data_IF_698024325370
#
_entry.id   IF_698024325370
#
_cell.length_a   1.000
_cell.length_b   1.000
_cell.length_c   1.000
_cell.angle_alpha   90.00
_cell.angle_beta   90.00
_cell.angle_gamma   90.00
#
_symmetry.space_group_name_H-M   'P 1'
#
loop_
_entity.id
_entity.type
_entity.pdbx_description
1 polymer ?
#
# COMPACT_ATOMS: atom_id res chain seq x y z
N UNK A 1 -6.69 -10.78 -10.45
CA UNK A 1 -5.84 -10.64 -12.03
C UNK A 1 -5.06 -9.15 -11.40
N UNK A 2 -3.51 -9.19 -10.56
CA UNK A 2 -2.74 -8.20 -10.21
C UNK A 2 -1.78 -8.16 -11.66
N UNK A 3 -2.33 -6.36 -11.92
CA UNK A 3 -2.21 -5.98 -13.15
C UNK A 3 -0.32 -5.09 -13.02
N UNK A 4 0.73 -5.66 -13.62
CA UNK A 4 1.90 -5.35 -13.76
C UNK A 4 1.83 -3.97 -14.26
N UNK A 5 1.97 -2.37 -13.87
CA UNK A 5 1.83 -1.11 -14.35
C UNK A 5 3.14 -1.30 -14.98
N UNK A 6 3.71 -1.05 -16.43
CA UNK A 6 4.24 -0.64 -17.03
C UNK A 6 4.28 1.01 -16.99
N UNK A 7 4.53 1.75 -16.21
CA UNK A 7 4.70 2.86 -16.36
C UNK A 7 5.35 3.35 -17.48
N UNK A 8 4.73 3.45 -18.99
CA UNK A 8 5.48 4.29 -19.87
C UNK A 8 5.47 5.82 -19.46
N UNK A 9 6.80 6.15 -19.80
CA UNK A 9 6.98 7.64 -19.54
C UNK A 9 6.30 8.83 -20.98
N UNK A 10 4.93 8.98 -20.14
CA UNK A 10 4.37 9.82 -21.21
C UNK A 10 3.72 11.59 -19.89
N UNK A 11 4.46 12.51 -20.21
CA UNK A 11 4.24 13.67 -19.53
C UNK A 11 2.94 14.23 -20.05
N UNK A 12 2.39 13.64 -19.74
CA UNK A 12 1.02 14.45 -19.71
C UNK A 12 -0.19 14.31 -18.55
N UNK A 13 -0.48 15.07 -17.50
CA UNK A 13 -1.24 15.09 -16.57
C UNK A 13 -2.81 14.53 -16.52
N UNK A 14 -2.84 13.50 -16.34
CA UNK A 14 -3.68 12.43 -16.83
C UNK A 14 -5.07 12.81 -15.66
N UNK A 15 -5.82 14.29 -16.11
CA UNK A 15 -6.59 14.35 -15.28
C UNK A 15 -8.18 13.71 -15.87
N UNK A 16 -9.48 13.07 -14.81
CA UNK A 16 -10.69 12.26 -15.63
C UNK A 16 -11.56 13.92 -15.49
N UNK A 17 -12.36 13.93 -16.64
CA UNK A 17 -13.43 15.19 -16.40
C UNK A 17 -14.24 14.40 -15.54
N UNK A 18 -15.26 15.51 -14.68
CA UNK A 18 -15.79 15.33 -13.88
C UNK A 18 -17.11 15.03 -14.27
N UNK A 19 -17.93 13.63 -14.35
CA UNK A 19 -18.84 13.46 -15.18
C UNK A 19 -20.18 12.55 -13.76
N UNK A 20 -21.74 13.35 -14.68
CA UNK A 20 -22.33 12.70 -13.73
C UNK A 20 -22.39 10.84 -13.54
N UNK A 21 -22.76 10.77 -12.57
CA UNK A 21 -23.24 9.42 -12.72
C UNK A 21 -24.63 8.85 -13.01
N UNK A 22 -25.29 7.80 -12.84
CA UNK A 22 -26.42 7.20 -13.81
C UNK A 22 -27.72 7.68 -13.21
N UNK A 23 -27.17 8.39 -11.92
CA UNK A 23 -28.42 9.13 -11.13
C UNK A 23 -28.92 10.82 -11.51
N UNK A 24 -28.08 11.13 -12.67
CA UNK A 24 -27.42 12.45 -13.16
C UNK A 24 -27.04 13.52 -12.02
N UNK A 25 -26.25 12.80 -10.92
CA UNK A 25 -25.62 13.67 -9.68
C UNK A 25 -23.63 13.27 -9.97
N UNK A 26 -23.14 14.47 -9.73
CA UNK A 26 -21.92 14.20 -9.50
C UNK A 26 -21.40 13.42 -8.41
N UNK A 27 -20.34 12.25 -8.60
CA UNK A 27 -20.10 11.66 -7.65
C UNK A 27 -18.99 11.88 -6.65
N UNK A 28 -19.23 12.51 -5.62
CA UNK A 28 -17.87 12.81 -4.33
C UNK A 28 -17.18 11.83 -4.42
N UNK A 29 -15.48 11.83 -4.61
CA UNK A 29 -14.66 11.44 -4.24
C UNK A 29 -14.68 10.15 -2.99
N UNK A 30 -14.37 9.16 -3.17
CA UNK A 30 -14.99 8.39 -1.83
C UNK A 30 -13.57 7.34 -1.80
N UNK A 31 -12.86 7.11 -2.71
CA UNK A 31 -11.98 6.28 -2.91
C UNK A 31 -10.72 6.88 -2.48
N UNK A 32 -9.85 5.96 -1.23
CA UNK A 32 -8.37 6.49 -1.03
C UNK A 32 -7.64 5.91 -1.94
N UNK A 33 -6.72 6.75 -1.90
CA UNK A 33 -5.68 6.86 -2.88
C UNK A 33 -4.35 6.04 -2.25
N UNK A 34 -3.58 5.28 -2.01
CA UNK A 34 -1.64 5.66 -2.09
C UNK A 34 -0.93 4.51 -2.46
N UNK A 35 0.27 4.97 -2.70
CA UNK A 35 1.86 4.46 -2.60
C UNK A 35 2.23 3.50 -1.37
N UNK A 36 2.25 2.29 -1.28
CA UNK A 36 3.29 2.27 -0.06
C UNK A 36 4.57 1.57 -0.32
N UNK A 37 5.56 2.50 0.19
CA UNK A 37 6.57 2.00 -0.66
C UNK A 37 7.57 1.22 0.37
N UNK A 38 8.31 0.40 -0.32
CA UNK A 38 8.93 -0.67 0.45
C UNK A 38 10.44 -1.28 -0.21
N UNK A 39 11.25 -1.28 0.99
CA UNK A 39 12.84 -1.93 0.60
C UNK A 39 12.94 -2.74 0.76
N UNK A 40 14.07 -3.93 0.61
CA UNK A 40 14.39 -5.20 1.24
C UNK A 40 16.05 -4.56 1.71
N UNK A 41 16.46 -4.53 3.33
CA UNK A 41 17.35 -3.92 3.81
C UNK A 41 18.49 -5.24 3.56
N UNK A 42 19.81 -4.87 3.85
CA UNK A 42 21.08 -5.95 4.30
C UNK A 42 20.85 -6.71 4.76
N UNK A 43 19.80 -6.89 5.99
CA UNK A 43 19.05 -8.34 6.80
C UNK A 43 17.95 -9.06 5.92
N UNK A 44 17.60 -8.81 4.88
CA UNK A 44 16.81 -9.17 4.16
C UNK A 44 15.45 -9.16 5.21
N UNK A 45 15.34 -8.20 5.88
CA UNK A 45 14.08 -7.45 6.55
C UNK A 45 13.35 -6.49 5.31
N UNK A 46 12.09 -6.92 5.45
CA UNK A 46 11.31 -5.81 4.97
C UNK A 46 10.73 -4.70 5.41
N UNK A 47 11.16 -3.38 5.18
CA UNK A 47 11.30 -2.11 5.25
C UNK A 47 10.21 -1.57 4.59
N UNK A 48 8.96 -0.79 5.77
CA UNK A 48 8.06 -0.49 4.79
C UNK A 48 8.01 0.87 5.31
N UNK A 49 7.70 1.48 4.77
CA UNK A 49 6.95 3.49 4.43
C UNK A 49 5.67 3.37 5.00
N UNK A 50 5.38 3.79 6.06
CA UNK A 50 4.29 3.90 6.54
C UNK A 50 3.95 5.69 7.02
N UNK A 51 2.65 6.06 7.99
CA UNK A 51 2.41 6.90 8.22
C UNK A 51 2.00 7.00 9.75
N UNK A 52 2.75 7.51 10.76
CA UNK A 52 2.92 7.61 11.99
C UNK A 52 1.84 8.62 12.61
N UNK A 53 0.56 8.34 13.11
CA UNK A 53 -0.09 10.12 13.76
C UNK A 53 -0.52 9.49 15.14
N UNK A 54 -1.11 10.56 15.83
CA UNK A 54 -1.14 10.66 17.33
C UNK A 54 -2.63 11.33 17.37
N UNK A 55 -3.17 11.74 15.73
CA UNK A 55 -4.44 12.52 15.59
C UNK A 55 -5.82 11.96 16.71
N UNK A 56 -5.84 10.93 17.18
CA UNK A 56 -6.75 10.60 18.56
C UNK A 56 -6.23 10.41 19.78
N UNK A 57 -5.09 10.13 19.89
CA UNK A 57 -4.92 9.91 20.92
C UNK A 57 -3.41 9.28 21.12
N UNK A 58 -4.04 7.84 20.52
CA UNK A 58 -2.68 6.99 20.72
C UNK A 58 -2.02 7.12 19.26
N UNK A 59 -1.04 6.38 19.44
CA UNK A 59 -0.14 6.63 18.19
C UNK A 59 -0.48 5.71 17.31
N UNK A 60 -0.44 5.60 16.09
CA UNK A 60 -1.54 5.09 15.21
C UNK A 60 0.18 4.77 13.72
N UNK A 61 -0.02 3.74 13.38
CA UNK A 61 0.83 3.60 11.84
C UNK A 61 0.37 2.92 10.92
N UNK A 62 -0.33 3.91 9.48
CA UNK A 62 -1.11 3.40 8.60
C UNK A 62 -0.68 3.08 7.30
N UNK A 63 -0.72 2.72 6.26
CA UNK A 63 -0.07 2.83 4.96
C UNK A 63 -0.83 4.17 4.51
N UNK A 64 0.14 4.56 3.59
CA UNK A 64 -0.60 6.32 3.61
C UNK A 64 -1.59 6.08 2.18
N UNK A 65 -2.51 6.69 2.60
CA UNK A 65 -3.90 7.16 1.70
C UNK A 65 -4.69 8.41 1.61
N UNK A 66 -4.58 8.98 0.69
CA UNK A 66 -5.97 10.33 1.19
C UNK A 66 -7.07 9.86 -0.43
N UNK A 67 -7.96 10.94 -0.10
CA UNK A 67 -9.27 11.22 -0.66
C UNK A 67 -8.53 12.52 -2.46
N UNK A 68 -9.17 11.67 -3.24
CA UNK A 68 -8.85 12.23 -4.90
C UNK A 68 -9.14 13.60 -4.46
N UNK A 69 -8.56 14.81 -5.10
CA UNK A 69 -9.13 16.17 -5.24
C UNK A 69 -10.10 16.34 -6.40
N UNK A 70 -10.70 17.49 -6.25
CA UNK A 70 -11.30 18.23 -7.62
C UNK A 70 -10.86 19.43 -7.95
N UNK A 71 -10.37 18.98 -9.46
CA UNK A 71 -9.22 19.80 -10.05
C UNK A 71 -10.21 21.26 -10.24
N UNK A 72 -9.93 22.05 -10.80
CA UNK A 72 -11.08 23.17 -11.21
C UNK A 72 -10.03 24.27 -11.95
N UNK A 73 -10.71 23.85 -13.62
CA UNK A 73 -10.12 24.83 -14.57
C UNK A 73 -10.56 25.76 -15.11
N UNK A 74 -10.17 27.36 -15.25
CA UNK A 74 -10.59 28.18 -16.19
C UNK A 74 -9.50 28.95 -16.55
N UNK A 75 -9.59 29.38 -17.72
CA UNK A 75 -8.54 30.31 -18.24
C UNK A 75 -6.85 29.85 -17.95
N UNK A 76 -6.18 30.71 -17.22
CA UNK A 76 -5.28 30.44 -16.44
C UNK A 76 -5.26 30.42 -14.51
N UNK A 77 -6.44 29.80 -14.01
CA UNK A 77 -6.83 30.01 -13.42
C UNK A 77 -6.86 28.21 -12.88
N UNK A 78 -5.80 27.72 -12.09
CA UNK A 78 -6.00 25.93 -11.48
C UNK A 78 -6.05 26.45 -9.71
N UNK A 79 -7.11 25.62 -9.55
CA UNK A 79 -7.47 25.36 -7.54
C UNK A 79 -7.67 24.10 -7.60
N UNK A 80 -7.87 23.47 -6.53
CA UNK A 80 -8.04 22.08 -5.74
C UNK A 80 -8.88 21.97 -4.79
N UNK A 81 -9.46 21.53 -5.05
CA UNK A 81 -10.61 21.43 -3.11
C UNK A 81 -10.75 20.04 -3.07
N UNK A 82 -10.42 19.71 -1.73
CA UNK A 82 -11.11 18.62 -0.82
C UNK A 82 -11.68 18.43 -0.40
N UNK A 83 -12.56 17.21 -0.64
CA UNK A 83 -13.49 16.66 0.10
C UNK A 83 -13.84 16.57 1.30
N UNK A 84 -14.55 17.23 1.97
CA UNK A 84 -14.33 17.37 3.31
C UNK A 84 -13.70 18.74 4.34
N UNK A 85 -13.16 19.29 3.48
CA UNK A 85 -12.39 20.46 3.59
C UNK A 85 -13.37 21.31 3.35
N UNK A 86 -13.40 22.73 4.43
CA UNK A 86 -14.22 23.76 4.74
C UNK A 86 -13.84 24.54 3.49
N UNK A 87 -14.84 24.92 2.65
CA UNK A 87 -14.45 25.94 1.45
C UNK A 87 -13.63 27.23 1.43
N UNK A 88 -12.52 27.28 0.46
CA UNK A 88 -11.57 27.76 0.65
C UNK A 88 -12.71 29.77 0.14
N UNK A 89 -11.54 30.62 0.30
CA UNK A 89 -12.06 31.79 -0.22
C UNK A 89 -11.32 31.95 -1.32
N UNK A 90 -11.78 31.42 -1.99
CA UNK A 90 -11.17 31.87 -3.85
C UNK A 90 -10.63 33.30 -4.38
N UNK A 91 -11.95 34.45 -3.67
CA UNK A 91 -11.91 35.53 -4.36
C UNK A 91 -12.56 35.72 -5.66
N UNK A 92 -14.00 34.42 -5.14
CA UNK A 92 -14.37 34.46 -6.36
C UNK A 92 -15.89 34.79 -6.06
N UNK A 93 -16.47 35.72 -6.67
CA UNK A 93 -17.76 36.69 -5.82
C UNK A 93 -18.73 35.62 -5.64
N UNK A 94 -19.30 34.55 -6.92
CA UNK A 94 -20.37 34.08 -6.36
C UNK A 94 -20.50 32.67 -6.02
N UNK A 95 -19.37 32.43 -5.93
CA UNK A 95 -18.68 31.39 -4.50
C UNK A 95 -18.58 31.30 -3.28
N UNK A 96 -19.08 33.29 -3.08
CA UNK A 96 -18.83 33.45 -1.51
C UNK A 96 -19.56 33.29 -1.02
N UNK A 97 -20.51 32.88 -0.67
CA UNK A 97 -21.79 31.99 -0.05
C UNK A 97 -21.40 30.70 0.50
N UNK A 98 -20.61 29.92 -0.06
CA UNK A 98 -19.49 28.45 0.30
C UNK A 98 -18.69 28.62 1.51
N UNK A 99 -18.06 29.69 1.17
CA UNK A 99 -16.77 30.05 2.27
C UNK A 99 -17.16 29.44 3.78
N UNK A 100 -16.24 28.25 3.83
CA UNK A 100 -16.18 27.94 5.54
C UNK A 100 -16.82 26.55 5.51
N UNK A 101 -18.25 26.60 4.42
CA UNK A 101 -18.87 25.35 4.43
C UNK A 101 -18.32 23.94 3.88
N UNK A 102 -18.48 22.88 4.65
CA UNK A 102 -17.96 21.32 4.62
C UNK A 102 -18.16 21.39 2.65
N UNK A 103 -17.13 21.11 2.27
CA UNK A 103 -17.53 19.96 0.91
C UNK A 103 -17.89 18.81 0.98
N UNK A 104 -19.00 18.51 1.06
CA UNK A 104 -19.49 17.47 0.96
C UNK A 104 -20.99 17.30 0.88
N UNK A 105 -21.91 16.22 0.40
CA UNK A 105 -22.80 15.89 0.77
C UNK A 105 -23.72 17.07 -0.36
N UNK A 106 -24.69 17.69 0.03
CA UNK A 106 -25.73 18.46 -0.89
C UNK A 106 -25.08 19.82 -1.31
N UNK A 107 -23.97 20.22 -0.56
CA UNK A 107 -23.03 21.26 -0.95
C UNK A 107 -21.93 21.62 -1.65
N UNK A 108 -21.62 19.80 -1.83
CA UNK A 108 -21.01 19.38 -2.87
C UNK A 108 -21.02 19.68 -3.67
N UNK A 109 -22.47 19.26 -4.51
CA UNK A 109 -23.81 19.12 -5.39
C UNK A 109 -23.61 20.28 -6.05
N UNK A 110 -23.62 21.21 -4.64
CA UNK A 110 -24.35 23.17 -5.44
C UNK A 110 -23.35 23.61 -5.75
N UNK A 111 -21.96 23.56 -4.90
CA UNK A 111 -20.89 24.03 -5.30
C UNK A 111 -20.38 23.22 -6.86
N UNK A 112 -20.69 21.87 -7.30
CA UNK A 112 -19.97 21.84 -8.78
C UNK A 112 -20.93 21.96 -9.48
N UNK A 113 -22.45 22.21 -9.58
CA UNK A 113 -23.36 23.03 -10.66
C UNK A 113 -22.87 24.57 -10.70
N UNK A 114 -22.69 25.21 -9.73
CA UNK A 114 -22.68 26.45 -9.26
C UNK A 114 -20.95 26.89 -10.47
N UNK A 115 -19.80 25.86 -10.23
CA UNK A 115 -18.60 26.15 -11.16
C UNK A 115 -19.19 26.02 -12.98
N UNK A 116 -19.83 24.88 -12.90
CA UNK A 116 -20.05 24.38 -14.61
C UNK A 116 -20.97 25.94 -15.05
N UNK A 117 -22.08 26.17 -14.28
CA UNK A 117 -23.01 27.37 -14.84
C UNK A 117 -21.86 28.69 -14.81
N UNK A 118 -21.06 28.78 -14.48
CA UNK A 118 -19.71 29.60 -14.34
C UNK A 118 -18.91 29.07 -15.76
N UNK A 119 -19.14 28.35 -16.37
CA UNK A 119 -17.93 27.84 -17.58
C UNK A 119 -16.27 27.37 -17.15
N UNK A 120 -16.54 27.01 -15.53
CA UNK A 120 -15.06 25.95 -15.25
C UNK A 120 -15.30 24.73 -15.80
N UNK A 121 -14.43 24.15 -15.66
CA UNK A 121 -13.55 22.91 -16.17
C UNK A 121 -13.65 22.10 -14.95
N UNK A 122 -14.30 21.09 -14.80
CA UNK A 122 -14.11 20.29 -13.62
C UNK A 122 -13.31 19.06 -13.73
N UNK A 123 -12.48 18.84 -13.11
CA UNK A 123 -11.53 17.19 -13.48
C UNK A 123 -11.40 16.68 -11.82
N UNK A 124 -10.81 14.97 -11.81
CA UNK A 124 -10.89 14.41 -10.69
C UNK A 124 -9.62 13.64 -11.27
N UNK A 125 -8.21 13.75 -10.23
CA UNK A 125 -7.42 12.90 -10.57
C UNK A 125 -7.38 11.72 -10.54
N UNK A 126 -6.53 11.23 -11.31
CA UNK A 126 -6.71 9.36 -11.62
C UNK A 126 -6.06 8.95 -10.14
N UNK A 127 -6.52 7.79 -10.03
CA UNK A 127 -6.27 7.27 -8.77
C UNK A 127 -4.50 7.11 -8.28
N UNK A 128 -4.05 6.74 -9.42
CA UNK A 128 -2.34 6.51 -9.59
C UNK A 128 -1.97 7.74 -9.29
N UNK A 129 -2.46 9.47 -9.95
CA UNK A 129 -1.45 10.42 -10.00
C UNK A 129 -2.16 10.66 -8.33
N UNK A 130 -3.13 10.86 -7.28
CA UNK A 130 -3.36 11.07 -6.36
C UNK A 130 -2.91 10.38 -5.47
N UNK A 131 -2.33 8.72 -5.76
CA UNK A 131 -1.61 7.95 -4.82
C UNK A 131 -0.31 8.52 -4.68
N UNK A 132 0.60 8.92 -5.94
CA UNK A 132 1.74 9.32 -5.73
C UNK A 132 2.28 10.47 -5.09
N UNK A 133 0.72 11.81 -5.51
CA UNK A 133 1.21 12.62 -4.54
C UNK A 133 0.75 13.05 -3.31
N UNK A 134 -0.30 11.92 -2.61
CA UNK A 134 -0.03 11.42 -0.77
C UNK A 134 0.97 10.90 -0.74
N UNK A 135 1.59 10.28 -1.65
CA UNK A 135 3.13 9.44 -1.36
C UNK A 135 3.92 10.91 -0.94
N UNK A 136 4.49 11.57 -1.99
CA UNK A 136 5.28 13.11 -1.68
C UNK A 136 4.55 13.52 -0.49
N UNK A 137 3.55 13.81 -0.26
CA UNK A 137 3.09 15.23 0.85
C UNK A 137 3.18 14.09 1.97
N UNK A 138 3.12 13.01 2.32
CA UNK A 138 2.91 12.26 3.32
C UNK A 138 4.48 11.58 3.66
N UNK A 139 5.10 11.10 2.46
CA UNK A 139 6.18 10.58 3.05
C UNK A 139 7.48 11.59 2.27
N UNK A 140 7.48 12.60 1.95
CA UNK A 140 8.31 13.24 1.08
C UNK A 140 9.25 12.49 0.10
N UNK A 141 8.51 11.40 -0.42
CA UNK A 141 9.16 10.88 -1.81
C UNK A 141 8.59 10.94 -2.71
N UNK A 142 9.16 11.56 -3.95
CA UNK A 142 8.29 11.50 -4.91
C UNK A 142 9.00 10.57 -6.14
N UNK A 143 7.77 9.59 -6.42
CA UNK A 143 7.76 8.89 -7.30
C UNK A 143 7.50 8.53 -8.72
N UNK A 144 6.93 9.99 -8.70
CA UNK A 144 6.43 10.60 -10.18
C UNK A 144 7.65 10.31 -11.19
N UNK A 145 7.33 10.40 -12.80
CA UNK A 145 8.06 10.38 -13.52
C UNK A 145 9.03 11.60 -13.55
N UNK A 146 8.53 12.61 -13.49
CA UNK A 146 9.64 13.71 -13.17
C UNK A 146 10.19 14.03 -11.80
N UNK A 147 9.78 12.44 -10.68
CA UNK A 147 10.51 12.90 -9.05
C UNK A 147 11.11 12.78 -8.65
N UNK A 148 11.43 13.39 -7.82
CA UNK A 148 12.89 13.61 -7.60
C UNK A 148 13.71 12.53 -6.94
N UNK A 149 12.28 11.43 -6.58
CA UNK A 149 12.76 10.05 -5.83
C UNK A 149 12.92 8.92 -6.94
N UNK A 150 12.28 9.39 -8.17
CA UNK A 150 11.85 8.66 -8.94
C UNK A 150 13.06 7.34 -9.70
N UNK A 151 14.24 7.73 -9.27
CA UNK A 151 15.52 6.81 -9.75
C UNK A 151 15.67 5.38 -8.47
N UNK A 152 15.11 5.53 -7.22
CA UNK A 152 14.72 4.47 -6.50
C UNK A 152 13.74 3.51 -6.93
N UNK A 153 13.05 3.61 -7.37
CA UNK A 153 12.04 3.19 -8.08
C UNK A 153 12.08 1.39 -8.68
N UNK A 154 12.38 0.42 -7.97
CA UNK A 154 12.67 -0.47 -9.45
C UNK A 154 11.19 -1.27 -9.98
N UNK A 155 9.93 -0.97 -8.78
CA UNK A 155 8.94 -1.28 -9.38
C UNK A 155 7.52 -0.65 -8.84
N UNK A 156 6.45 -0.82 -9.48
CA UNK A 156 5.57 -0.66 -9.09
C UNK A 156 4.52 -1.44 -9.68
N UNK A 157 3.65 -1.54 -8.15
CA UNK A 157 2.67 -2.70 -8.18
C UNK A 157 0.87 -2.41 -8.03
N UNK A 158 -0.07 -2.81 -8.76
CA UNK A 158 -1.23 -2.32 -8.42
C UNK A 158 -1.61 -3.87 -7.85
N UNK A 159 -2.42 -3.16 -6.60
CA UNK A 159 -3.04 -4.13 -5.79
C UNK A 159 -4.79 -4.50 -6.39
N UNK A 160 -4.96 -5.44 -6.47
CA UNK A 160 -6.86 -5.46 -6.64
C UNK A 160 -7.51 -4.02 -5.73
N UNK A 161 -8.20 -3.58 -6.15
CA UNK A 161 -9.27 -2.65 -5.17
C UNK A 161 -9.84 -3.06 -4.36
N UNK A 162 -9.55 -2.75 -2.71
CA UNK A 162 -10.00 -3.21 -1.28
C UNK A 162 -11.26 -2.67 -1.00
N UNK A 163 -11.88 -3.43 -0.37
CA UNK A 163 -13.47 -2.85 0.16
C UNK A 163 -12.83 -2.29 1.73
N UNK A 164 -12.75 -1.07 2.32
CA UNK A 164 -12.37 -0.93 3.59
C UNK A 164 -14.26 -0.79 4.72
N UNK A 165 -13.42 -1.82 5.61
CA UNK A 165 -14.82 -1.91 6.79
C UNK A 165 -14.63 -0.42 7.58
N UNK A 166 -16.37 -0.20 7.34
CA UNK A 166 -16.98 0.65 8.81
C UNK A 166 -17.40 1.95 8.53
N UNK A 167 -17.23 3.02 8.54
CA UNK A 167 -18.03 3.91 9.16
C UNK A 167 -17.18 5.14 8.66
N UNK A 168 -15.64 5.34 7.95
CA UNK A 168 -14.92 5.94 7.54
C UNK A 168 -15.62 6.98 6.42
N UNK A 169 -16.47 7.10 5.61
CA UNK A 169 -17.22 7.77 4.60
C UNK A 169 -15.70 7.31 3.38
N UNK A 170 -14.91 6.57 2.80
CA UNK A 170 -14.72 5.87 2.31
C UNK A 170 -14.79 4.88 2.22
N UNK A 171 -15.30 4.03 0.99
CA UNK A 171 -16.05 2.96 0.87
C UNK A 171 -14.77 1.85 0.24
N UNK A 172 -14.16 2.31 -0.45
CA UNK A 172 -12.83 1.60 -1.46
C UNK A 172 -11.47 2.27 -1.06
N UNK A 173 -10.20 1.46 -1.43
CA UNK A 173 -9.27 1.58 -1.28
C UNK A 173 -8.65 1.01 -2.76
N UNK A 174 -7.85 2.19 -2.90
CA UNK A 174 -6.95 2.07 -4.46
C UNK A 174 -5.28 1.84 -3.91
N UNK A 175 -4.59 0.94 -3.79
CA UNK A 175 -3.41 1.21 -3.52
C UNK A 175 -2.21 0.70 -4.41
N UNK A 176 -0.87 1.37 -4.44
CA UNK A 176 0.07 0.56 -5.26
C UNK A 176 0.99 0.13 -4.19
N UNK A 177 1.76 -0.76 -4.40
CA UNK A 177 3.29 -1.09 -3.82
C UNK A 177 4.66 -0.72 -4.92
N UNK A 178 5.36 0.11 -4.38
CA UNK A 178 6.67 0.66 -4.48
C UNK A 178 7.64 0.27 -4.02
N UNK A 179 8.58 -0.74 -5.03
CA UNK A 179 9.40 -1.55 -4.21
C UNK A 179 10.57 -1.08 -4.92
N UNK A 180 12.01 -0.49 -3.62
CA UNK A 180 12.62 0.66 -3.87
C UNK A 180 14.00 0.03 -4.11
N UNK A 181 15.08 0.41 -4.69
CA UNK A 181 16.51 -0.37 -4.98
C UNK A 181 17.57 -0.04 -3.89
N UNK A 182 17.58 0.97 -3.21
CA UNK A 182 18.07 0.91 -2.13
C UNK A 182 17.41 2.67 -1.04
N UNK A 183 16.94 2.05 0.16
CA UNK A 183 16.83 3.18 1.32
C UNK A 183 18.05 4.02 1.89
N UNK A 184 18.94 3.75 1.39
CA UNK A 184 20.00 4.27 2.48
C UNK A 184 20.68 5.58 2.07
N UNK A 185 20.64 6.26 0.47
CA UNK A 185 20.91 7.18 0.48
C UNK A 185 19.89 8.50 0.62
N UNK A 186 18.64 8.00 0.88
CA UNK A 186 17.25 8.91 1.50
C UNK A 186 17.14 9.32 2.51
N UNK A 187 17.00 10.67 2.88
CA UNK A 187 16.46 11.42 3.83
C UNK A 187 14.75 10.42 4.05
N UNK A 188 14.63 9.60 4.69
CA UNK A 188 13.19 9.10 4.43
C UNK A 188 12.33 9.30 5.14
N UNK A 189 12.65 9.85 6.45
CA UNK A 189 11.79 10.71 7.51
C UNK A 189 11.28 12.20 7.22
N UNK A 190 11.64 13.03 5.77
CA UNK A 190 10.86 14.19 5.46
C UNK A 190 9.79 13.87 5.40
N UNK A 191 8.79 14.55 5.85
CA UNK A 191 7.53 15.16 5.03
C UNK A 191 7.14 16.34 5.39
N UNK A 192 6.03 17.09 4.14
CA UNK A 192 5.88 18.42 3.78
C UNK A 192 4.31 18.41 5.03
N UNK A 193 3.83 17.34 5.33
CA UNK A 193 2.38 17.12 5.99
C UNK A 193 3.06 17.31 7.87
N UNK A 194 4.10 17.68 7.72
CA UNK A 194 3.76 17.84 9.36
C UNK A 194 3.49 19.39 9.61
N UNK A 195 2.34 19.51 10.16
CA UNK A 195 1.47 20.33 10.47
C UNK A 195 1.22 19.92 11.70
N UNK A 196 1.74 20.46 12.47
CA UNK A 196 1.03 20.64 14.07
C UNK A 196 -0.24 20.95 13.55
N UNK A 197 -1.33 20.39 12.79
CA UNK A 197 -2.64 20.81 12.15
C UNK A 197 -3.77 20.86 14.43
N UNK A 198 -4.17 22.13 14.18
CA UNK A 198 -5.03 22.46 14.86
C UNK A 198 -5.94 21.41 16.05
N UNK A 199 -5.72 21.35 16.83
CA UNK A 199 -6.77 21.07 17.98
C UNK A 199 -7.94 20.44 17.66
N UNK A 200 -8.22 19.55 16.59
CA UNK A 200 -9.48 18.98 16.07
C UNK A 200 -10.21 18.01 16.88
N UNK A 201 -9.23 16.67 17.72
CA UNK A 201 -10.63 16.40 18.34
C UNK A 201 -10.27 16.07 20.12
N UNK A 202 -9.21 16.54 20.48
CA UNK A 202 -9.01 16.47 21.83
C UNK A 202 -8.50 17.56 22.59
N UNK A 203 -8.47 18.98 22.23
CA UNK A 203 -7.58 20.11 22.18
C UNK A 203 -5.87 19.58 22.23
N UNK A 204 -5.63 18.66 21.87
CA UNK A 204 -3.74 18.31 21.78
C UNK A 204 -3.63 18.56 20.19
N UNK A 205 -2.17 19.37 20.28
CA UNK A 205 -1.33 19.37 18.62
C UNK A 205 -1.34 17.34 18.51
N UNK A 206 -1.74 17.55 16.93
CA UNK A 206 -1.34 16.04 16.27
C UNK A 206 -0.58 16.22 15.32
N UNK A 207 0.27 15.76 14.92
CA UNK A 207 1.00 15.37 13.67
C UNK A 207 1.07 14.03 13.17
N UNK A 208 1.53 14.00 11.91
CA UNK A 208 0.94 13.03 10.61
C UNK A 208 2.74 12.86 10.17
N UNK A 209 3.57 12.18 10.30
CA UNK A 209 5.09 11.75 9.74
C UNK A 209 5.15 10.76 9.34
N UNK A 210 6.05 10.85 8.23
CA UNK A 210 6.26 9.30 7.46
C UNK A 210 7.47 8.82 8.55
N UNK A 211 7.03 7.42 8.67
CA UNK A 211 8.20 7.01 9.18
C UNK A 211 8.44 5.57 8.49
N UNK A 212 9.31 4.73 8.64
CA UNK A 212 9.94 3.84 8.35
C UNK A 212 10.30 2.52 9.38
N UNK A 213 9.98 0.94 9.17
CA UNK A 213 9.99 0.19 10.18
C UNK A 213 9.10 -1.00 9.30
N UNK A 214 9.80 -2.42 10.08
CA UNK A 214 9.60 -3.55 9.96
C UNK A 214 7.76 -4.03 10.53
N UNK A 215 7.27 -4.29 10.07
CA UNK A 215 5.87 -4.83 10.48
C UNK A 215 5.67 -5.07 11.87
N UNK A 216 7.26 -6.08 12.31
CA UNK A 216 7.67 -6.44 13.53
C UNK A 216 7.46 -4.97 14.85
N UNK A 217 8.09 -3.71 14.18
CA UNK A 217 8.09 -2.79 14.79
C UNK A 217 6.92 -2.48 15.23
N UNK A 218 6.19 -1.97 13.85
CA UNK A 218 4.29 -1.36 13.89
C UNK A 218 3.33 -2.38 14.64
N UNK A 219 4.01 -3.88 14.92
CA UNK A 219 3.07 -4.41 15.68
C UNK A 219 3.07 -4.32 17.49
N UNK A 220 4.55 -4.28 17.67
CA UNK A 220 5.30 -3.90 18.93
C UNK A 220 4.54 -2.19 19.15
N UNK A 221 4.34 -1.41 17.94
CA UNK A 221 3.59 -0.20 18.83
C UNK A 221 2.55 -0.06 19.35
N UNK A 222 1.32 -0.81 18.11
CA UNK A 222 0.34 -1.00 18.64
C UNK A 222 -0.14 -1.77 19.77
N UNK A 223 0.73 -2.53 20.18
CA UNK A 223 0.29 -3.14 21.43
C UNK A 223 0.93 -2.73 22.73
N UNK A 224 2.21 -1.72 22.60
CA UNK A 224 2.06 -0.65 23.62
C UNK A 224 0.56 0.23 23.48
N UNK A 225 0.63 0.97 22.78
CA UNK A 225 -0.97 1.62 22.88
C UNK A 225 -1.94 1.14 23.16
N UNK A 226 -2.23 -0.15 22.71
CA UNK A 226 -3.25 -1.36 23.19
C UNK A 226 -3.18 -1.24 24.99
N UNK A 227 -2.10 -1.40 25.32
CA UNK A 227 -1.67 -1.40 26.67
C UNK A 227 -1.90 0.03 27.45
N UNK A 228 -1.30 1.08 27.07
CA UNK A 228 -1.43 2.25 27.85
C UNK A 228 -2.92 2.58 27.73
N UNK A 229 -4.04 2.43 26.80
CA UNK A 229 -5.45 2.72 26.47
C UNK A 229 -5.83 1.63 27.15
N UNK A 230 -5.35 1.04 27.90
CA UNK A 230 -6.22 -0.65 28.55
C UNK A 230 -6.19 0.06 29.84
N UNK A 231 -4.97 0.58 30.78
CA UNK A 231 -4.98 1.04 32.00
C UNK A 231 -5.79 2.05 32.46
N UNK A 232 -6.52 1.88 33.48
CA UNK A 232 -7.77 1.93 34.19
C UNK A 232 -7.54 3.25 34.43
N UNK A 233 -6.57 3.66 34.34
CA UNK A 233 -5.58 5.35 34.94
C UNK A 233 -6.34 6.30 33.50
N UNK A 234 -5.85 5.79 32.27
CA UNK A 234 -6.02 6.40 31.61
C UNK A 234 -7.93 6.76 31.13
N UNK A 235 -8.19 5.59 30.87
CA UNK A 235 -9.86 5.19 30.28
C UNK A 235 -10.90 6.66 31.01
N UNK A 236 -10.57 6.84 32.56
CA UNK A 236 -11.36 7.63 33.20
C UNK A 236 -11.36 9.36 33.00
N UNK A 237 -10.32 9.41 32.10
CA UNK A 237 -10.17 11.02 31.64
C UNK A 237 -10.75 11.05 30.35
N UNK A 238 -11.48 10.09 29.47
CA UNK A 238 -12.37 10.39 28.39
C UNK A 238 -13.29 10.09 28.55
N UNK A 239 -14.05 11.24 27.56
CA UNK A 239 -15.81 10.74 27.36
C UNK A 239 -16.05 9.68 26.49
N UNK A 240 -17.58 9.28 26.81
CA UNK A 240 -17.94 8.24 26.02
C UNK A 240 -17.43 8.14 24.36
N UNK A 241 -17.52 9.43 23.64
CA UNK A 241 -17.44 9.97 22.23
C UNK A 241 -15.87 9.94 22.39
N UNK A 242 -15.00 10.25 22.79
CA UNK A 242 -13.89 9.88 22.35
C UNK A 242 -12.83 8.37 22.61
N UNK A 243 -14.00 7.53 23.96
CA UNK A 243 -13.55 6.54 23.33
C UNK A 243 -13.96 5.45 22.57
N UNK A 244 -14.84 5.92 21.86
CA UNK A 244 -15.51 5.38 20.63
C UNK A 244 -14.50 5.52 19.41
N UNK A 245 -14.02 6.74 19.57
CA UNK A 245 -12.92 7.76 18.63
C UNK A 245 -11.56 6.35 18.40
N UNK A 246 -11.19 6.27 19.69
CA UNK A 246 -9.63 5.64 19.92
C UNK A 246 -10.00 4.52 20.13
N UNK A 247 -11.28 4.01 20.38
CA UNK A 247 -11.03 2.18 19.80
C UNK A 247 -11.25 2.29 18.30
N UNK A 248 -11.89 2.76 17.61
CA UNK A 248 -12.32 3.09 16.42
C UNK A 248 -11.06 3.10 15.42
N UNK A 249 -10.22 3.65 16.14
CA UNK A 249 -8.98 3.95 15.11
C UNK A 249 -7.64 3.13 15.76
N UNK A 250 -8.03 2.17 16.97
CA UNK A 250 -7.22 1.30 17.29
C UNK A 250 -7.72 -0.11 16.38
N UNK A 251 -8.71 -0.27 16.15
CA UNK A 251 -9.05 -1.17 15.43
C UNK A 251 -8.53 -0.86 14.06
N UNK A 252 -8.53 -0.06 13.00
CA UNK A 252 -8.35 0.59 11.76
C UNK A 252 -6.77 0.53 11.53
N UNK A 253 -5.86 0.76 12.53
CA UNK A 253 -4.82 0.52 13.08
C UNK A 253 -4.45 -1.53 12.97
N UNK A 254 -4.79 -2.15 13.24
CA UNK A 254 -4.75 -3.30 13.48
C UNK A 254 -5.58 -3.90 11.77
N UNK A 255 -6.00 -3.52 11.37
CA UNK A 255 -6.35 -3.88 10.07
C UNK A 255 -5.42 -3.42 9.00
N UNK A 256 -5.30 -2.55 9.43
CA UNK A 256 -3.72 -2.03 8.84
C UNK A 256 -2.60 -2.87 8.22
N UNK A 257 -2.03 -3.21 10.02
CA UNK A 257 -1.21 -4.35 10.03
C UNK A 257 -1.65 -5.51 9.60
N UNK A 258 -2.76 -6.33 9.56
CA UNK A 258 -2.97 -7.44 8.94
C UNK A 258 -3.18 -7.01 7.61
N UNK A 259 -3.41 -6.22 6.95
CA UNK A 259 -3.17 -5.72 5.56
C UNK A 259 -1.43 -6.00 4.92
N UNK A 260 -0.74 -5.35 5.98
CA UNK A 260 0.68 -5.14 5.71
C UNK A 260 1.19 -6.59 6.14
N UNK A 261 0.86 -7.74 6.65
CA UNK A 261 1.52 -8.63 6.86
C UNK A 261 1.17 -9.50 5.64
N UNK A 262 -0.23 -9.64 5.18
CA UNK A 262 -1.20 -10.15 4.27
C UNK A 262 -0.09 -10.47 3.05
N UNK A 263 0.75 -8.97 2.97
CA UNK A 263 1.14 -8.28 1.33
C UNK A 263 2.73 -9.14 1.79
N UNK A 264 3.17 -8.63 2.79
CA UNK A 264 4.49 -8.65 3.08
C UNK A 264 4.90 -10.92 3.29
N UNK A 265 3.94 -11.59 3.35
CA UNK A 265 4.05 -12.76 3.18
C UNK A 265 3.98 -13.28 1.80
N UNK A 266 3.13 -12.66 0.63
CA UNK A 266 2.95 -12.59 -0.56
C UNK A 266 4.70 -12.45 -0.94
N UNK A 267 5.44 -10.95 -0.72
CA UNK A 267 6.35 -10.80 -0.95
C UNK A 267 7.41 -11.84 -0.31
N UNK A 268 7.36 -12.48 0.81
CA UNK A 268 8.72 -13.52 1.40
C UNK A 268 8.33 -14.51 0.34
N UNK A 269 6.85 -15.11 0.09
CA UNK A 269 6.60 -16.44 -0.87
C UNK A 269 7.27 -16.59 -1.50
N UNK A 270 7.75 -15.24 -2.51
CA UNK A 270 8.28 -14.96 -3.97
C UNK A 270 9.42 -14.80 -4.28
N UNK A 271 10.42 -14.13 -2.89
CA UNK A 271 11.58 -14.42 -2.32
C UNK A 271 12.09 -15.59 -2.00
N UNK A 272 11.62 -16.31 -1.36
CA UNK A 272 11.98 -17.79 -1.38
C UNK A 272 12.39 -18.71 -2.72
N UNK A 273 11.15 -18.42 -3.36
CA UNK A 273 10.80 -19.31 -4.58
C UNK A 273 12.37 -18.69 -5.70
N UNK A 274 12.37 -17.80 -5.74
CA UNK A 274 13.33 -16.60 -6.41
C UNK A 274 14.97 -17.42 -5.58
N UNK A 275 15.25 -17.65 -4.61
CA UNK A 275 16.63 -17.78 -3.54
C UNK A 275 16.92 -19.51 -4.16
N UNK A 276 15.32 -20.05 -4.14
CA UNK A 276 15.17 -22.03 -4.91
C UNK A 276 15.77 -21.96 -5.94
N UNK A 277 14.96 -21.07 -6.98
CA UNK A 277 15.23 -21.07 -8.10
C UNK A 277 16.55 -20.97 -8.15
N UNK A 278 17.51 -19.39 -7.94
CA UNK A 278 19.01 -19.46 -7.62
C UNK A 278 20.05 -20.83 -7.13
N UNK A 279 19.57 -21.63 -6.18
CA UNK A 279 20.02 -23.07 -5.65
C UNK A 279 20.19 -23.48 -6.66
N UNK A 280 18.80 -24.18 -7.94
CA UNK A 280 18.47 -25.19 -8.25
C UNK A 280 19.66 -24.99 -9.82
N UNK A 281 19.74 -23.54 -9.81
CA UNK A 281 20.46 -23.54 -11.20
C UNK A 281 21.58 -23.75 -11.12
N UNK A 282 22.38 -23.51 -9.37
CA UNK A 282 23.95 -23.22 -9.52
C UNK A 282 24.25 -24.96 -9.19
N UNK A 283 23.25 -25.34 -8.80
CA UNK A 283 23.55 -27.31 -8.54
C UNK A 283 23.18 -27.85 -10.55
N UNK A 284 22.48 -27.13 -11.20
CA UNK A 284 22.81 -27.60 -12.83
C UNK A 284 21.62 -28.50 -12.73
N UNK A 285 20.60 -28.35 -11.49
CA UNK A 285 19.10 -28.83 -12.03
C UNK A 285 18.25 -28.57 -12.46
N UNK A 286 18.50 -27.01 -12.58
CA UNK A 286 17.20 -26.16 -13.84
C UNK A 286 18.16 -25.37 -14.71
N UNK A 287 18.11 -24.65 -15.78
CA UNK A 287 18.73 -23.84 -16.57
C UNK A 287 18.25 -22.49 -16.22
N UNK A 288 18.94 -21.58 -16.66
CA UNK A 288 18.47 -20.21 -16.70
C UNK A 288 17.28 -19.40 -17.27
N UNK A 289 17.33 -19.71 -18.20
CA UNK A 289 15.86 -19.04 -18.92
C UNK A 289 15.05 -20.36 -18.17
N UNK A 290 14.93 -21.34 -18.04
CA UNK A 290 13.34 -22.02 -16.96
C UNK A 290 13.06 -21.00 -15.84
N UNK A 291 14.62 -21.01 -14.86
CA UNK A 291 14.07 -20.03 -14.18
C UNK A 291 13.83 -18.59 -13.79
N UNK A 292 14.09 -18.00 -15.21
CA UNK A 292 13.33 -16.76 -15.71
C UNK A 292 12.00 -16.98 -15.88
N UNK A 293 11.48 -18.36 -17.03
CA UNK A 293 9.97 -18.48 -17.00
C UNK A 293 9.28 -18.91 -16.01
N UNK A 294 9.85 -19.33 -14.84
CA UNK A 294 9.45 -19.32 -13.70
C UNK A 294 9.03 -18.11 -12.79
N UNK A 295 10.02 -17.47 -12.88
CA UNK A 295 9.84 -16.15 -12.15
C UNK A 295 8.98 -15.34 -12.97
N UNK A 296 8.75 -15.63 -14.45
CA UNK A 296 7.63 -13.99 -15.44
C UNK A 296 6.04 -15.01 -15.56
N UNK A 297 6.47 -16.31 -15.44
CA UNK A 297 4.71 -17.02 -15.79
C UNK A 297 4.30 -17.50 -14.62
N UNK A 298 4.76 -17.35 -13.17
CA UNK A 298 4.17 -18.00 -12.24
C UNK A 298 2.27 -17.31 -12.12
N UNK A 299 1.45 -17.75 -12.04
CA UNK A 299 0.10 -17.49 -12.15
C UNK A 299 0.20 -16.38 -10.74
N UNK A 300 -0.38 -15.03 -10.66
CA UNK A 300 -0.90 -14.73 -9.80
C UNK A 300 -1.92 -15.32 -9.15
N UNK A 301 -1.56 -15.85 -7.96
CA UNK A 301 -2.57 -16.93 -7.34
C UNK A 301 -4.00 -16.36 -7.29
N UNK A 302 -5.16 -16.90 -8.06
CA UNK A 302 -6.40 -17.23 -7.71
C UNK A 302 -7.00 -18.41 -9.01
N UNK A 303 -7.04 -19.57 -9.13
CA UNK A 303 -8.03 -20.25 -9.93
C UNK A 303 -8.27 -20.11 -11.59
N UNK A 304 -6.62 -19.62 -12.30
CA UNK A 304 -6.82 -19.38 -13.44
C UNK A 304 -6.23 -21.48 -13.58
N UNK A 305 -7.31 -21.86 -14.70
CA UNK A 305 -7.01 -23.46 -15.06
C UNK A 305 -5.56 -22.79 -16.13
N UNK A 306 -4.34 -22.93 -15.93
CA UNK A 306 -3.27 -23.05 -16.86
C UNK A 306 -3.45 -23.97 -18.06
N UNK A 307 -4.11 -23.89 -19.03
CA UNK A 307 -4.63 -24.18 -20.46
C UNK A 307 -3.48 -25.20 -20.51
N UNK A 308 -3.74 -26.76 -19.77
CA UNK A 308 -2.78 -27.75 -19.90
C UNK A 308 -2.64 -28.55 -21.34
N UNK A 309 -3.37 -27.70 -22.18
CA UNK A 309 -3.89 -28.59 -23.39
C UNK A 309 -3.17 -27.49 -24.94
N UNK A 310 -2.00 -27.13 -24.14
CA UNK A 310 -0.73 -26.72 -25.72
C UNK A 310 0.35 -27.67 -25.34
N UNK A 311 0.66 -28.43 -26.18
CA UNK A 311 1.51 -29.51 -25.74
C UNK A 311 3.18 -28.81 -25.30
N UNK A 312 2.87 -28.92 -24.26
CA UNK A 312 4.04 -28.83 -23.22
C UNK A 312 4.73 -30.04 -23.67
N UNK A 313 5.96 -30.27 -24.01
CA UNK A 313 7.03 -31.23 -24.03
C UNK A 313 7.02 -32.32 -23.22
N UNK A 314 6.80 -33.23 -23.04
CA UNK A 314 6.49 -34.29 -21.61
C UNK A 314 7.29 -34.63 -20.58
N UNK A 315 8.33 -33.99 -21.19
CA UNK A 315 9.65 -33.00 -19.65
C UNK A 315 9.22 -32.36 -18.79
N UNK A 316 8.61 -31.68 -18.99
CA UNK A 316 8.14 -30.44 -18.37
C UNK A 316 6.95 -30.48 -17.18
N UNK A 317 5.96 -31.54 -17.35
CA UNK A 317 5.32 -31.85 -16.55
C UNK A 317 5.74 -32.69 -15.12
N UNK A 318 6.38 -33.43 -15.37
CA UNK A 318 7.39 -34.49 -14.64
C UNK A 318 8.26 -33.21 -13.84
N UNK A 319 8.49 -32.17 -14.57
CA UNK A 319 9.66 -31.67 -14.20
C UNK A 319 8.45 -30.48 -13.30
N UNK A 320 7.16 -30.11 -13.33
CA UNK A 320 6.37 -29.66 -12.55
C UNK A 320 6.07 -29.64 -11.73
N UNK A 321 6.02 -31.18 -11.44
CA UNK A 321 5.23 -32.04 -10.30
C UNK A 321 6.50 -32.50 -9.18
N UNK A 322 7.74 -32.22 -9.92
CA UNK A 322 9.08 -32.28 -8.99
C UNK A 322 9.04 -31.23 -8.23
N UNK A 323 8.85 -30.44 -8.94
CA UNK A 323 8.51 -28.80 -8.46
C UNK A 323 7.90 -28.50 -7.74
N UNK A 324 6.78 -29.22 -7.26
CA UNK A 324 5.49 -29.07 -6.91
C UNK A 324 5.95 -30.14 -5.41
N UNK A 325 6.49 -31.01 -5.51
CA UNK A 325 6.98 -32.12 -4.47
C UNK A 325 7.56 -31.41 -3.80
N UNK A 326 8.64 -31.22 -4.43
CA UNK A 326 10.16 -30.44 -3.26
C UNK A 326 9.18 -29.15 -2.66
N UNK A 327 8.31 -28.43 -3.08
CA UNK A 327 7.80 -27.08 -3.03
C UNK A 327 7.01 -27.86 -1.42
N UNK A 328 6.00 -28.73 -1.90
CA UNK A 328 5.44 -29.15 -0.86
C UNK A 328 6.21 -30.15 0.10
N UNK A 329 7.28 -31.17 0.24
CA UNK A 329 7.92 -31.87 0.78
C UNK A 329 8.71 -30.10 2.06
N UNK A 330 9.43 -29.39 1.61
CA UNK A 330 9.60 -28.63 2.38
C UNK A 330 8.70 -27.61 3.47
N UNK A 331 7.50 -27.78 3.01
CA UNK A 331 6.50 -26.97 4.04
C UNK A 331 5.96 -28.14 4.98
N UNK A 332 5.99 -29.21 4.59
CA UNK A 332 5.84 -30.39 5.60
C UNK A 332 6.82 -30.76 6.73
N UNK A 333 8.28 -30.72 6.04
CA UNK A 333 9.16 -30.54 7.09
C UNK A 333 9.72 -29.81 7.90
N UNK A 334 9.19 -28.03 7.71
CA UNK A 334 8.53 -27.27 8.51
C UNK A 334 7.51 -27.50 9.38
N UNK A 335 6.54 -28.12 9.12
CA UNK A 335 5.90 -28.44 10.49
C UNK A 335 6.31 -30.07 11.27
N UNK A 336 6.81 -30.78 10.58
CA UNK A 336 7.54 -31.45 11.37
C UNK A 336 8.68 -31.29 11.96
N UNK A 337 9.25 -30.07 12.17
CA UNK A 337 10.76 -29.84 13.00
C UNK A 337 9.88 -28.55 14.43
N UNK A 338 9.84 -29.82 15.56
CA UNK A 338 9.48 -29.53 16.57
C UNK A 338 10.62 -28.33 17.45
N UNK A 339 10.22 -26.97 17.42
CA UNK A 339 11.42 -26.64 18.64
C UNK A 339 12.62 -27.42 19.53
N UNK A 340 13.81 -27.47 18.81
CA UNK A 340 14.75 -28.23 20.19
C UNK A 340 16.41 -27.33 19.93
N UNK A 341 16.24 -26.52 20.66
CA UNK A 341 17.63 -26.26 21.24
C UNK A 341 18.25 -27.44 20.97
N UNK A 342 20.02 -27.51 20.48
CA UNK A 342 21.35 -27.56 20.90
C UNK A 342 21.79 -28.19 20.09
N UNK A 343 23.20 -27.20 20.30
CA UNK A 343 24.65 -27.47 19.17
C UNK A 343 24.72 -28.76 19.24
N UNK A 344 25.23 -29.02 17.62
CA UNK A 344 25.71 -29.80 16.99
C UNK A 344 25.61 -29.91 15.76
N UNK A 345 27.14 -30.08 15.03
CA UNK A 345 27.46 -30.58 13.87
C UNK A 345 27.81 -31.56 13.69
N UNK A 346 26.17 -31.67 12.80
CA UNK A 346 26.39 -33.25 11.42
C UNK A 346 25.90 -33.32 10.69
N UNK A 347 27.04 -33.47 9.58
CA UNK A 347 26.41 -32.72 8.30
C UNK A 347 26.12 -33.55 7.49
N UNK A 348 25.02 -33.19 6.19
CA UNK A 348 24.24 -34.18 4.97
C UNK A 348 25.39 -34.58 4.77
N UNK A 349 25.57 -35.72 4.35
CA UNK A 349 26.56 -36.81 3.03
C UNK A 349 25.29 -36.86 1.90
N UNK A 350 25.22 -36.57 0.73
CA UNK A 350 24.66 -37.00 -0.23
C UNK A 350 25.01 -38.00 -1.05
N UNK A 351 24.25 -39.44 -0.26
CA UNK A 351 24.55 -40.96 -0.42
C UNK A 351 24.52 -41.54 -2.20
N UNK A 352 25.24 -40.18 -3.02
CA UNK A 352 25.67 -41.03 -4.48
C UNK A 352 26.78 -41.88 -4.69
N UNK A 353 27.75 -41.84 -4.33
CA UNK A 353 28.91 -42.54 -3.65
C UNK A 353 29.01 -43.85 -3.43
N UNK A 354 28.16 -44.55 -3.76
CA UNK A 354 28.67 -46.56 -3.65
C UNK A 354 27.54 -47.28 -4.43
N UNK A 355 27.85 -48.01 -5.62
CA UNK A 355 27.73 -48.64 -6.64
C UNK A 355 28.64 -48.37 -7.39
N UNK A 356 29.75 -49.46 -6.88
CA UNK A 356 30.92 -50.51 -8.01
C UNK A 356 30.20 -51.59 -9.40
N UNK A 357 30.87 -51.94 -9.90
CA UNK A 357 30.63 -53.15 -10.96
C UNK A 357 30.23 -52.63 -12.48
N UNK A 358 30.93 -52.89 -13.57
CA UNK A 358 31.75 -53.49 -13.69
C UNK A 358 33.03 -53.12 -15.07
#
# INVERSE_FOLDING_TARGET
MQKKIEMKAKTEIHFLPLEKNKDGLYPVPTMRCGVLPFYIDKNNQIIWGCIESNRVGPITITPPAGIQDIIIIKDEQCFNLEVGKPFPDLKIDFLSTFIGKLFRDQIYQDIIACLIENKFNLYVETPLETALHETQDEHGVDLRNEGKDRHLLNTLLELPLQNLSGKQGATTQYTCIAFLKNGDDVVLNYTNKIEEKIRRNLGRSFYEKGCWGTLGSFKTTLALEQIKFNSTSEQTHYTSQQMDLITGTLSANQDAIEFLESIELLIRSDLEKLKLAKILIGEGLINQDFAQKIATNYPNSHGSIMELNAPLKEDSVSLMLATHGVFNLNTQLQKECPQKNQDTDFGFKPGFLIGKSF
#
